data_IF_232892713966
#
_entry.id   IF_232892713966
#
_cell.length_a   1.000
_cell.length_b   1.000
_cell.length_c   1.000
_cell.angle_alpha   90.00
_cell.angle_beta   90.00
_cell.angle_gamma   90.00
#
_symmetry.space_group_name_H-M   'P 1'
#
loop_
_entity.id
_entity.type
_entity.pdbx_description
1 polymer ?
#
# COMPACT_ATOMS: atom_id res chain seq x y z
N UNK A 1 4.99 -18.23 2.56
CA UNK A 1 5.69 -17.22 1.30
C UNK A 1 6.71 -16.41 2.29
N UNK A 2 7.53 -15.63 1.34
CA UNK A 2 8.62 -15.02 1.81
C UNK A 2 8.25 -13.64 2.02
N UNK A 3 8.72 -12.83 2.92
CA UNK A 3 8.51 -11.06 2.99
C UNK A 3 9.11 -10.49 1.67
N UNK A 4 8.38 -9.83 1.36
CA UNK A 4 8.74 -8.86 0.11
C UNK A 4 10.53 -8.54 0.35
N UNK A 5 11.55 -8.26 -0.76
CA UNK A 5 12.34 -7.75 -0.93
C UNK A 5 12.31 -6.46 -0.78
N UNK A 6 13.61 -5.66 -0.33
CA UNK A 6 13.80 -4.45 -0.37
C UNK A 6 13.62 -3.42 -2.13
N UNK A 7 14.11 -4.65 -3.16
CA UNK A 7 14.45 -3.99 -3.94
C UNK A 7 12.50 -4.37 -4.73
N UNK A 8 11.91 -5.50 -4.24
CA UNK A 8 10.45 -5.68 -4.96
C UNK A 8 9.64 -4.20 -4.22
N UNK A 9 9.63 -3.95 -2.83
CA UNK A 9 9.14 -3.06 -2.02
C UNK A 9 9.51 -1.56 -2.70
N UNK A 10 10.91 -1.28 -2.98
CA UNK A 10 11.23 0.09 -3.92
C UNK A 10 10.61 0.43 -5.21
N UNK A 11 10.53 -0.84 -6.08
CA UNK A 11 9.91 -1.05 -7.47
C UNK A 11 8.59 -0.53 -7.07
N UNK A 12 7.70 -1.20 -6.27
CA UNK A 12 6.03 -0.96 -6.09
C UNK A 12 5.87 0.56 -5.16
N UNK A 13 6.83 0.89 -4.63
CA UNK A 13 7.19 2.69 -4.22
C UNK A 13 6.81 3.25 -5.61
N UNK A 14 7.65 3.30 -6.70
CA UNK A 14 7.84 3.93 -7.44
C UNK A 14 6.51 3.93 -8.35
N UNK A 15 6.01 2.38 -8.79
CA UNK A 15 4.64 2.33 -9.14
C UNK A 15 3.59 3.21 -9.03
N UNK A 16 3.58 2.97 -7.84
CA UNK A 16 2.25 3.90 -6.89
C UNK A 16 2.32 4.87 -6.59
N UNK A 17 3.46 5.91 -6.69
CA UNK A 17 4.16 7.02 -7.16
C UNK A 17 3.77 7.87 -8.76
N UNK A 18 3.69 7.05 -9.43
CA UNK A 18 3.23 7.30 -10.83
C UNK A 18 2.11 6.97 -11.16
N UNK A 19 1.14 6.19 -10.37
CA UNK A 19 -0.12 6.31 -10.38
C UNK A 19 -0.63 7.34 -9.69
N UNK A 20 -0.21 7.66 -8.17
CA UNK A 20 -1.27 8.28 -7.57
C UNK A 20 -1.80 9.66 -8.45
N UNK A 21 -0.86 10.40 -9.30
CA UNK A 21 -1.37 11.47 -9.30
C UNK A 21 -2.58 11.62 -10.56
N UNK A 22 -2.77 10.38 -11.02
CA UNK A 22 -3.81 9.93 -12.12
C UNK A 22 -4.87 9.35 -11.70
N UNK A 23 -4.69 8.90 -10.22
CA UNK A 23 -5.87 8.44 -9.71
C UNK A 23 -6.89 9.67 -8.88
N UNK A 24 -8.64 8.88 -9.14
CA UNK A 24 -9.58 9.97 -9.03
C UNK A 24 -9.17 10.52 -7.03
N UNK A 25 -9.63 11.91 -6.27
CA UNK A 25 -8.86 12.08 -5.22
C UNK A 25 -8.97 11.28 -3.98
N UNK A 26 -10.08 10.71 -4.03
CA UNK A 26 -10.41 9.39 -3.01
C UNK A 26 -9.34 8.27 -2.84
N UNK A 27 -8.68 7.58 -4.23
CA UNK A 27 -8.15 7.07 -4.38
C UNK A 27 -6.70 7.63 -4.17
N UNK A 28 -6.02 8.87 -4.71
CA UNK A 28 -4.57 9.18 -4.19
C UNK A 28 -4.77 9.11 -2.13
N UNK A 29 -5.41 9.46 -1.57
CA UNK A 29 -5.61 9.28 -0.27
C UNK A 29 -5.26 7.58 0.22
N UNK A 30 -6.12 7.23 -0.28
CA UNK A 30 -5.75 5.02 -0.45
C UNK A 30 -4.27 5.33 -0.52
N UNK A 31 -3.84 5.36 -2.01
CA UNK A 31 -2.27 5.26 -1.93
C UNK A 31 -1.67 5.75 -1.35
N UNK A 32 -1.81 7.02 -0.71
CA UNK A 32 -0.51 7.70 0.06
C UNK A 32 -0.51 7.13 1.56
N UNK A 33 -1.69 6.29 1.90
CA UNK A 33 -1.88 5.62 3.52
C UNK A 33 -1.03 4.55 3.03
N UNK A 34 -1.31 3.42 1.79
CA UNK A 34 -0.46 2.29 1.57
C UNK A 34 1.22 2.90 1.29
N UNK A 35 1.54 3.60 0.39
CA UNK A 35 2.94 4.65 0.30
C UNK A 35 3.42 4.67 1.39
N UNK A 36 3.24 5.45 2.56
CA UNK A 36 3.42 5.42 3.85
C UNK A 36 4.07 4.36 4.77
N UNK A 37 3.06 2.89 4.62
CA UNK A 37 3.56 1.86 5.32
C UNK A 37 4.39 1.46 4.62
N UNK A 38 4.78 1.10 3.07
CA UNK A 38 5.72 0.81 2.56
C UNK A 38 7.21 1.69 2.71
N UNK A 39 7.14 2.96 3.19
CA UNK A 39 8.10 3.80 2.97
C UNK A 39 8.72 3.58 4.05
N UNK A 40 7.99 3.77 5.31
CA UNK A 40 8.32 4.46 6.58
C UNK A 40 8.58 2.63 6.99
N UNK A 41 8.12 1.92 6.53
CA UNK A 41 8.30 0.27 6.94
C UNK A 41 7.67 0.09 7.84
N UNK A 42 6.37 0.62 8.21
CA UNK A 42 5.50 0.94 9.23
C UNK A 42 4.97 -1.05 9.82
N UNK A 43 4.43 -1.44 11.40
CA UNK A 43 4.71 -2.27 11.82
C UNK A 43 3.45 -2.53 11.27
N UNK A 44 2.61 -3.71 12.06
CA UNK A 44 1.33 -3.85 11.91
C UNK A 44 0.52 -3.02 13.29
N UNK A 45 1.10 -3.08 14.10
CA UNK A 45 0.54 -2.26 15.54
C UNK A 45 0.39 -0.53 15.08
N UNK A 46 1.79 -0.58 14.17
CA UNK A 46 1.64 0.74 13.75
C UNK A 46 0.89 1.52 12.84
N UNK A 47 0.27 0.29 11.96
CA UNK A 47 -1.31 0.56 11.37
C UNK A 47 -2.37 1.02 12.41
N UNK A 48 -2.29 -0.18 13.03
CA UNK A 48 -3.65 0.62 13.93
C UNK A 48 -3.67 1.31 14.53
N UNK A 49 -2.21 1.76 14.94
CA UNK A 49 -2.25 3.06 15.41
C UNK A 49 -2.39 4.31 14.95
N UNK A 50 -2.02 4.66 13.69
CA UNK A 50 -1.92 5.79 12.67
C UNK A 50 -3.05 5.74 12.04
N UNK A 51 -3.79 5.04 11.54
CA UNK A 51 -5.05 5.01 10.81
C UNK A 51 -6.38 4.06 11.59
N UNK A 52 -7.37 4.98 11.27
CA UNK A 52 -8.97 5.13 11.72
C UNK A 52 -9.39 3.55 11.27
N UNK A 53 -9.23 1.92 12.45
CA UNK A 53 -9.98 1.14 11.46
C UNK A 53 -11.54 1.42 11.17
N UNK A 54 -11.43 0.26 10.03
CA UNK A 54 -13.19 0.78 8.97
C UNK A 54 -12.96 1.68 8.33
N UNK A 55 -11.74 2.71 8.23
CA UNK A 55 -11.24 4.05 7.26
C UNK A 55 -10.75 3.22 5.61
N UNK A 56 -10.80 3.67 4.51
CA UNK A 56 -10.60 3.52 3.46
C UNK A 56 -8.92 3.36 3.71
N UNK A 57 -8.22 4.56 4.11
CA UNK A 57 -7.00 4.45 4.34
C UNK A 57 -6.43 3.28 5.28
N UNK A 58 -6.60 2.91 6.17
CA UNK A 58 -6.56 1.93 7.50
C UNK A 58 -6.69 0.84 6.18
N UNK A 59 -7.82 0.40 5.83
CA UNK A 59 -7.64 -0.94 4.47
C UNK A 59 -6.60 -0.98 3.68
N UNK A 60 -6.40 0.11 2.89
CA UNK A 60 -5.00 0.22 1.85
C UNK A 60 -3.39 0.56 2.51
N UNK A 61 -3.75 1.25 3.90
CA UNK A 61 -1.96 0.58 5.37
C UNK A 61 -2.48 -0.93 5.44
N UNK A 62 -3.27 -1.48 5.59
CA UNK A 62 -3.27 -3.03 6.21
C UNK A 62 -2.33 -3.79 4.97
N UNK A 63 -3.36 -3.29 3.66
CA UNK A 63 -3.41 -4.30 2.25
C UNK A 63 -1.55 -4.04 2.39
N UNK A 64 -1.08 -2.80 1.96
CA UNK A 64 -0.13 -2.67 1.81
C UNK A 64 1.13 -3.51 2.71
N UNK A 65 0.70 -3.19 3.99
CA UNK A 65 1.72 -4.09 5.07
C UNK A 65 1.54 -5.82 5.03
N UNK A 66 0.55 -6.56 4.45
CA UNK A 66 0.33 -7.46 4.19
C UNK A 66 0.98 -8.10 2.92
N UNK A 67 0.52 -7.13 2.24
CA UNK A 67 1.61 -7.49 0.69
C UNK A 67 3.21 -7.42 0.89
N UNK A 68 3.94 -6.13 1.79
CA UNK A 68 5.03 -6.40 2.26
C UNK A 68 5.85 -7.68 2.86
N UNK A 69 4.74 -8.37 3.91
CA UNK A 69 4.82 -9.77 4.60
C UNK A 69 5.02 -10.90 3.76
N UNK A 70 4.34 -10.53 2.14
CA UNK A 70 4.38 -11.84 1.50
C UNK A 70 3.19 -12.45 1.35
N UNK A 71 1.95 -12.24 2.49
CA UNK A 71 0.76 -13.05 2.55
C UNK A 71 0.00 -13.34 0.71
N UNK A 72 -0.48 -14.58 1.17
CA UNK A 72 -0.26 -14.70 -0.52
C UNK A 72 -1.77 -14.48 -1.11
N UNK A 73 -1.66 -14.65 -2.38
CA UNK A 73 -2.84 -14.04 -3.24
C UNK A 73 -2.91 -12.51 -3.84
N UNK A 74 -1.95 -11.57 -3.25
CA UNK A 74 -2.20 -10.22 -3.60
C UNK A 74 -0.96 -9.92 -4.94
N UNK A 75 -2.24 -9.78 -5.73
CA UNK A 75 -1.60 -8.79 -6.60
C UNK A 75 -0.30 -7.47 -6.27
N UNK A 76 0.53 -6.92 -7.24
CA UNK A 76 0.82 -5.46 -6.71
C UNK A 76 0.28 -4.47 -6.32
N UNK A 77 -0.11 -3.88 -5.28
CA UNK A 77 -1.09 -3.00 -5.06
C UNK A 77 -1.39 -1.66 -6.04
N UNK A 78 -0.16 -1.61 -7.04
CA UNK A 78 -0.28 -0.81 -8.30
C UNK A 78 -1.31 -1.62 -9.62
N UNK A 79 -1.32 -2.69 -9.52
CA UNK A 79 -2.16 -3.65 -10.22
C UNK A 79 -3.29 -2.91 -10.05
N UNK A 80 -3.94 -3.26 -9.19
CA UNK A 80 -5.08 -2.99 -8.37
C UNK A 80 -5.65 -1.73 -8.76
N UNK A 81 -4.62 -0.51 -8.27
CA UNK A 81 -4.99 0.63 -8.33
C UNK A 81 -4.68 1.31 -9.55
N UNK A 82 -4.36 0.21 -11.08
CA UNK A 82 -4.38 0.99 -12.38
C UNK A 82 -5.74 0.58 -12.33
N UNK A 83 -6.25 -0.06 -12.01
CA UNK A 83 -8.12 -0.80 -12.76
C UNK A 83 -9.04 0.62 -12.51
N UNK A 84 -8.51 1.26 -11.46
CA UNK A 84 -9.49 2.31 -10.94
C UNK A 84 -8.80 3.85 -11.86
N UNK A 85 -8.64 3.71 -12.87
CA UNK A 85 -8.41 4.76 -13.85
C UNK A 85 -9.12 4.48 -15.64
#
# INVERSE_FOLDING_TARGET
MARKTDEQVHAEIAALKSLQPRLPQRAQQAVAAALKVLEDGLSHDSVYEMFEEGSEEFEDAFAARMWRDGAAGGEALSVLYRELI
#
